data_IF_039892687905
#
_entry.id   IF_039892687905
#
_cell.length_a   1.000
_cell.length_b   1.000
_cell.length_c   1.000
_cell.angle_alpha   90.00
_cell.angle_beta   90.00
_cell.angle_gamma   90.00
#
_symmetry.space_group_name_H-M   'P 1'
#
loop_
_entity.id
_entity.type
_entity.pdbx_description
1 polymer ?
#
# COMPACT_ATOMS: atom_id res chain seq x y z
N UNK A 1 4.74 -5.43 -16.01
CA UNK A 1 3.12 -5.41 -15.06
C UNK A 1 3.27 -3.79 -14.31
N UNK A 2 1.97 -3.32 -14.57
CA UNK A 2 1.51 -2.48 -13.98
C UNK A 2 1.47 -2.44 -12.01
N UNK A 3 1.72 -1.63 -11.49
CA UNK A 3 1.87 -1.91 -9.80
C UNK A 3 0.11 -1.92 -10.00
N UNK A 4 -0.22 -3.11 -9.04
CA UNK A 4 -1.29 -2.68 -8.37
C UNK A 4 -1.58 -2.75 -7.12
N UNK A 5 -2.87 -2.38 -7.06
CA UNK A 5 -2.88 -1.52 -4.97
C UNK A 5 -2.68 -2.88 -4.23
N UNK A 6 -3.61 -4.36 -4.48
CA UNK A 6 -3.29 -5.27 -3.20
C UNK A 6 -1.44 -5.40 -3.28
N UNK A 7 -1.02 -5.10 -3.77
CA UNK A 7 0.50 -5.28 -3.64
C UNK A 7 1.13 -4.19 -2.41
N UNK A 8 0.23 -3.06 -2.33
CA UNK A 8 0.46 -1.99 -1.35
C UNK A 8 0.22 -2.18 -0.49
N UNK A 9 -1.42 -2.65 0.14
CA UNK A 9 -1.45 -3.56 0.84
C UNK A 9 -0.95 -4.68 1.45
N UNK A 10 -0.77 -5.46 1.18
CA UNK A 10 -0.24 -7.10 1.12
C UNK A 10 1.41 -6.47 1.68
N UNK A 11 1.78 -5.47 1.20
CA UNK A 11 3.07 -4.88 2.13
C UNK A 11 3.39 -4.49 3.29
N UNK A 12 1.89 -3.42 3.47
CA UNK A 12 1.12 -2.92 4.69
C UNK A 12 0.76 -3.94 5.95
N UNK A 13 0.47 -5.03 5.33
CA UNK A 13 -0.39 -6.44 6.07
C UNK A 13 1.08 -6.92 6.50
N UNK A 14 2.23 -7.07 5.81
CA UNK A 14 3.00 -7.94 6.29
C UNK A 14 4.13 -6.96 7.12
N UNK A 15 4.41 -5.70 6.98
CA UNK A 15 5.44 -4.52 7.84
C UNK A 15 4.78 -3.83 8.93
N UNK A 16 3.05 -3.76 8.67
CA UNK A 16 2.51 -3.15 9.86
C UNK A 16 2.51 -1.28 9.43
N UNK A 17 2.99 -0.35 10.55
CA UNK A 17 3.13 0.93 10.06
C UNK A 17 4.69 1.14 9.56
N UNK A 18 4.99 1.87 8.43
CA UNK A 18 6.15 2.48 8.04
C UNK A 18 6.24 3.66 7.32
N UNK A 19 7.29 4.04 6.93
CA UNK A 19 7.57 5.61 6.11
C UNK A 19 7.09 5.17 4.60
N UNK A 20 6.51 5.76 3.67
CA UNK A 20 6.39 6.06 2.30
C UNK A 20 8.05 5.57 1.70
N UNK A 21 8.88 6.02 1.78
CA UNK A 21 10.17 5.40 1.26
C UNK A 21 10.26 3.82 1.81
N UNK A 22 10.40 3.33 2.89
CA UNK A 22 10.76 2.40 3.09
C UNK A 22 9.47 1.13 2.28
N UNK A 23 8.42 1.75 2.44
CA UNK A 23 7.07 1.00 1.46
C UNK A 23 7.54 1.33 -0.10
N UNK A 24 7.83 2.50 -0.58
CA UNK A 24 8.36 2.63 -2.09
C UNK A 24 9.27 1.43 -2.17
N UNK A 25 10.57 0.85 -1.99
CA UNK A 25 11.94 0.05 -1.48
C UNK A 25 11.09 -1.62 -1.78
N UNK A 26 10.24 -1.38 -0.33
CA UNK A 26 9.69 -2.83 -0.47
C UNK A 26 8.41 -3.41 -1.89
N UNK A 27 7.55 -2.63 -1.99
CA UNK A 27 6.60 -2.66 -3.20
C UNK A 27 7.55 -3.04 -4.42
N UNK A 28 8.39 -1.90 -4.64
CA UNK A 28 9.73 -1.38 -5.83
C UNK A 28 10.63 -3.20 -6.05
N UNK A 29 10.79 -4.05 -5.17
CA UNK A 29 11.44 -5.42 -4.79
C UNK A 29 10.42 -6.55 -5.39
N UNK A 30 9.12 -6.14 -4.91
CA UNK A 30 8.54 -7.31 -4.65
C UNK A 30 7.35 -6.87 -6.26
N UNK A 31 7.10 -6.47 -6.80
CA UNK A 31 7.22 -5.78 -8.12
C UNK A 31 8.54 -6.19 -9.45
N UNK A 32 9.43 -5.76 -9.22
CA UNK A 32 10.63 -6.45 -9.43
C UNK A 32 10.54 -8.02 -9.22
N UNK A 33 10.38 -8.82 -8.59
CA UNK A 33 10.62 -10.40 -8.49
C UNK A 33 9.29 -10.77 -9.40
N UNK A 34 8.38 -10.22 -9.75
CA UNK A 34 6.93 -10.94 -10.86
C UNK A 34 7.64 -10.27 -11.98
N UNK A 35 8.76 -9.62 -12.20
CA UNK A 35 9.38 -9.12 -13.51
C UNK A 35 8.15 -7.90 -13.78
N UNK A 36 7.53 -7.01 -13.50
CA UNK A 36 7.39 -5.84 -13.49
C UNK A 36 8.18 -4.50 -12.91
N UNK A 37 7.98 -3.06 -13.51
CA UNK A 37 8.37 -2.24 -12.80
C UNK A 37 7.55 -0.97 -12.41
N UNK A 38 8.03 -0.19 -11.32
CA UNK A 38 6.94 0.89 -11.04
C UNK A 38 8.40 2.08 -11.10
N UNK A 39 7.40 3.09 -10.92
CA UNK A 39 7.87 4.13 -10.96
C UNK A 39 7.34 5.22 -9.96
N UNK A 40 8.25 6.18 -9.30
CA UNK A 40 7.88 6.72 -8.27
C UNK A 40 6.27 7.67 -8.15
N UNK A 41 6.38 8.02 -8.96
CA UNK A 41 4.92 8.86 -9.62
C UNK A 41 3.47 7.86 -9.30
N UNK A 42 3.91 6.73 -10.14
CA UNK A 42 3.00 5.51 -10.29
C UNK A 42 2.49 5.01 -8.60
N UNK A 43 3.55 4.81 -8.17
CA UNK A 43 3.21 4.89 -6.29
C UNK A 43 2.45 5.30 -5.52
N UNK A 44 3.08 7.11 -5.98
CA UNK A 44 3.03 8.40 -5.38
C UNK A 44 0.96 8.32 -5.38
N UNK A 45 0.34 8.06 -6.67
CA UNK A 45 -0.46 8.41 -7.26
C UNK A 45 -1.43 6.91 -6.85
N UNK A 46 -1.13 5.90 -6.40
CA UNK A 46 -1.82 4.80 -5.68
C UNK A 46 -2.05 4.39 -4.49
N UNK A 47 -0.85 5.14 -3.55
CA UNK A 47 -0.84 6.06 -2.11
C UNK A 47 -1.86 6.80 -1.94
N UNK A 48 -1.87 7.64 -2.77
CA UNK A 48 -3.19 8.70 -2.86
C UNK A 48 -4.58 8.31 -2.91
N UNK A 49 -4.79 7.42 -3.70
CA UNK A 49 -5.83 6.85 -4.00
C UNK A 49 -6.18 5.77 -2.90
N UNK A 50 -5.75 5.27 -2.21
CA UNK A 50 -5.56 4.12 -1.28
C UNK A 50 -5.91 4.68 0.39
N UNK A 51 -5.53 5.89 0.28
CA UNK A 51 -5.99 7.25 1.19
C UNK A 51 -6.94 7.72 0.87
N UNK A 52 -7.54 8.35 -0.08
CA UNK A 52 -9.03 8.73 -0.24
C UNK A 52 -9.71 7.68 0.12
N UNK A 53 -9.80 6.15 -0.34
CA UNK A 53 -10.15 5.17 -0.23
C UNK A 53 -10.57 4.85 1.62
N UNK A 54 -9.99 5.72 2.28
CA UNK A 54 -9.72 5.09 3.54
C UNK A 54 -8.88 3.68 3.61
N UNK A 55 -7.91 3.18 3.11
CA UNK A 55 -7.73 2.00 3.04
C UNK A 55 -6.56 1.80 4.06
N UNK A 56 -5.62 2.91 3.66
CA UNK A 56 -4.13 3.19 4.66
C UNK A 56 -4.47 4.80 4.72
N UNK A 57 -3.62 5.36 6.07
CA UNK A 57 -3.89 6.79 6.75
C UNK A 57 -2.17 7.19 6.71
N UNK A 58 -1.92 8.18 5.70
CA UNK A 58 -0.62 8.71 5.90
C UNK A 58 -0.38 10.03 7.18
N UNK A 59 0.31 9.51 7.67
CA UNK A 59 0.78 10.46 9.31
C UNK A 59 2.12 11.28 8.82
N UNK A 60 1.56 12.97 9.66
CA UNK A 60 3.08 13.56 8.90
C UNK A 60 3.93 13.42 9.61
N UNK A 61 5.02 14.49 9.18
CA UNK A 61 6.28 14.81 9.57
C UNK A 61 7.33 13.50 9.25
N UNK A 62 6.63 11.92 9.06
CA UNK A 62 7.67 10.89 8.89
C UNK A 62 7.13 10.16 7.75
N UNK A 63 6.03 10.28 7.20
CA UNK A 63 4.89 9.53 6.43
C UNK A 63 4.95 8.35 6.27
N UNK A 64 3.91 8.28 7.95
CA UNK A 64 4.12 6.60 8.60
C UNK A 64 2.88 6.40 7.65
N UNK A 65 2.59 5.00 6.96
CA UNK A 65 1.73 4.40 6.33
C UNK A 65 1.16 3.17 6.73
N UNK A 66 0.01 3.19 7.48
CA UNK A 66 -0.63 1.90 8.07
C UNK A 66 -2.38 1.35 7.38
N UNK A 67 -2.24 0.44 8.10
CA UNK A 67 -3.77 0.30 7.54
C UNK A 67 -4.79 0.71 8.49
N UNK A 68 -6.00 1.00 7.77
CA UNK A 68 -6.91 1.56 8.72
C UNK A 68 -8.21 0.54 8.89
N UNK A 69 -8.27 -0.13 10.15
CA UNK A 69 -8.91 -1.64 10.69
C UNK A 69 -10.20 -1.56 9.82
N UNK A 70 -10.72 -0.31 10.33
CA UNK A 70 -12.50 -0.52 10.11
C UNK A 70 -12.73 -0.96 8.34
N UNK A 71 -11.67 -1.07 7.54
CA UNK A 71 -12.50 -1.43 6.13
C UNK A 71 -11.67 -2.90 5.69
N UNK A 72 -11.08 -3.53 7.06
CA UNK A 72 -10.82 -5.08 6.82
C UNK A 72 -11.74 -5.93 7.28
N UNK A 73 -12.98 -5.24 7.86
CA UNK A 73 -14.09 -6.38 8.72
C UNK A 73 -14.98 -6.33 7.61
N UNK A 74 -15.33 -5.19 6.86
CA UNK A 74 -16.52 -5.47 5.61
C UNK A 74 -15.67 -5.97 4.21
N UNK A 75 -14.57 -6.62 4.18
CA UNK A 75 -14.06 -7.27 3.13
C UNK A 75 -14.21 -9.03 3.78
N UNK A 76 -13.95 -9.02 5.36
CA UNK A 76 -14.05 -10.81 5.61
C UNK A 76 -15.62 -11.03 4.83
N UNK A 77 -16.50 -10.48 5.94
CA UNK A 77 -17.65 -10.58 5.81
C UNK A 77 -18.88 -10.67 4.31
N UNK A 78 -18.12 -9.79 3.04
CA UNK A 78 -18.52 -10.50 2.13
C UNK A 78 -17.72 -11.23 1.08
N UNK A 79 -16.84 -12.42 1.81
CA UNK A 79 -16.44 -13.91 1.25
C UNK A 79 -16.68 -14.91 2.43
N UNK A 80 -17.64 -14.84 3.03
CA UNK A 80 -18.19 -15.90 3.85
C UNK A 80 -19.71 -15.68 3.42
#
# INVERSE_FOLDING_TARGET
>A
MALAPHIILAELLRKGATTERELYESVKKAVESMGGEVSRSEFTKLLMTLELRGYIRVEGTRRIVQLVPKKLEQQAERSA
#
